data_IF_510677675060
#
_entry.id   IF_510677675060
#
_cell.length_a   1.000
_cell.length_b   1.000
_cell.length_c   1.000
_cell.angle_alpha   90.00
_cell.angle_beta   90.00
_cell.angle_gamma   90.00
#
_symmetry.space_group_name_H-M   'P 1'
#
loop_
_entity.id
_entity.type
_entity.pdbx_description
1 polymer ?
#
# COMPACT_ATOMS: atom_id res chain seq x y z
N UNK A 1 14.89 16.07 10.93
CA UNK A 1 13.78 15.75 11.13
C UNK A 1 13.50 15.37 9.96
N UNK A 2 12.75 14.12 10.58
CA UNK A 2 12.18 12.87 9.83
C UNK A 2 10.76 13.55 9.56
N UNK A 3 10.42 13.82 8.14
CA UNK A 3 9.14 14.15 7.36
C UNK A 3 8.35 12.97 6.92
N UNK A 4 7.43 12.92 7.35
CA UNK A 4 6.46 12.11 6.46
C UNK A 4 6.29 11.67 4.96
N UNK A 5 7.01 12.77 4.46
CA UNK A 5 7.43 12.04 3.03
C UNK A 5 8.55 11.43 2.99
N UNK A 6 9.91 11.20 4.02
CA UNK A 6 10.62 10.63 4.12
C UNK A 6 10.69 9.15 4.93
N UNK A 7 9.56 8.99 5.40
CA UNK A 7 8.52 7.69 5.98
C UNK A 7 8.00 7.08 4.62
N UNK A 8 7.18 8.04 3.97
CA UNK A 8 6.47 7.16 2.92
C UNK A 8 7.51 6.49 1.42
N UNK A 9 8.63 7.41 1.52
CA UNK A 9 9.62 6.42 0.43
C UNK A 9 10.26 5.82 1.26
N UNK A 10 10.78 5.29 2.49
CA UNK A 10 11.12 4.57 3.06
C UNK A 10 10.44 3.14 2.82
N UNK A 11 8.99 3.31 3.46
CA UNK A 11 7.93 2.55 3.29
C UNK A 11 8.04 2.16 1.93
N UNK A 12 8.01 2.76 0.62
CA UNK A 12 7.90 2.50 -0.64
C UNK A 12 8.67 1.43 -1.30
N UNK A 13 10.54 1.80 -0.45
CA UNK A 13 11.38 0.98 -0.64
C UNK A 13 11.12 -0.25 0.00
N UNK A 14 10.51 0.09 0.96
CA UNK A 14 10.46 -1.44 1.79
C UNK A 14 9.41 -2.28 1.16
N UNK A 15 8.19 -1.96 0.55
CA UNK A 15 7.19 -2.45 -0.40
C UNK A 15 8.07 -2.85 -1.98
N UNK A 16 8.95 -2.28 -2.55
CA UNK A 16 9.34 -2.63 -3.77
C UNK A 16 10.49 -3.88 -3.31
N UNK A 17 11.23 -4.26 -2.04
CA UNK A 17 12.16 -4.97 -1.45
C UNK A 17 11.16 -6.16 -1.01
N UNK A 18 9.68 -6.00 -1.05
CA UNK A 18 8.89 -7.57 -0.23
C UNK A 18 8.21 -8.02 -1.89
N UNK A 19 8.34 -6.93 -2.77
CA UNK A 19 8.03 -7.88 -3.87
C UNK A 19 8.81 -7.90 -4.75
N UNK A 20 10.00 -7.83 -4.20
CA UNK A 20 11.02 -8.52 -5.15
C UNK A 20 11.47 -7.36 -6.27
N UNK A 21 10.76 -6.28 -6.22
CA UNK A 21 11.34 -5.06 -7.43
C UNK A 21 12.60 -4.77 -7.28
N UNK A 22 13.87 -4.98 -8.49
CA UNK A 22 14.92 -3.66 -8.09
C UNK A 22 14.48 -2.23 -7.66
N UNK A 23 16.12 -1.61 -7.71
CA UNK A 23 16.05 -0.26 -7.30
C UNK A 23 15.22 0.62 -8.23
N UNK A 24 15.53 0.72 -9.56
CA UNK A 24 14.43 1.28 -10.74
C UNK A 24 13.47 0.80 -11.29
N UNK A 25 12.67 -0.63 -10.59
CA UNK A 25 11.88 -1.27 -11.50
C UNK A 25 10.64 -1.11 -10.55
N UNK A 26 10.19 0.02 -9.71
CA UNK A 26 9.53 -0.21 -8.84
C UNK A 26 7.61 0.40 -9.57
N UNK A 27 6.83 -0.79 -10.00
CA UNK A 27 5.54 -0.10 -10.55
C UNK A 27 4.96 0.93 -9.78
N UNK A 28 4.18 2.01 -10.46
CA UNK A 28 3.44 2.98 -9.97
C UNK A 28 2.12 2.40 -9.11
N UNK A 29 1.74 0.95 -9.82
CA UNK A 29 0.30 0.66 -8.78
C UNK A 29 0.79 -0.91 -9.12
N UNK A 30 0.51 -1.35 -8.23
CA UNK A 30 0.15 -3.50 -8.29
C UNK A 30 -0.56 -3.63 -8.11
N UNK A 31 -1.02 -4.88 -8.31
CA UNK A 31 -2.09 -5.57 -8.24
C UNK A 31 -2.35 -5.96 -7.01
N UNK A 32 -4.17 -6.39 -6.51
CA UNK A 32 -4.67 -6.64 -5.23
C UNK A 32 -3.66 -7.79 -4.53
N UNK A 33 -3.37 -8.74 -5.19
CA UNK A 33 -2.45 -9.67 -4.75
C UNK A 33 -0.93 -9.10 -4.15
N UNK A 34 -0.09 -8.80 -4.96
CA UNK A 34 0.81 -8.17 -4.26
C UNK A 34 0.36 -6.82 -3.28
N UNK A 35 -0.62 -5.98 -3.16
CA UNK A 35 -1.22 -5.29 -2.64
C UNK A 35 -1.31 -6.51 -1.01
N UNK A 36 -1.98 -7.17 -1.38
CA UNK A 36 -2.10 -8.05 0.29
C UNK A 36 -1.18 -8.65 0.31
N UNK A 37 0.25 -9.09 -0.27
CA UNK A 37 1.36 -9.35 0.30
C UNK A 37 2.16 -8.12 1.26
N UNK A 38 2.08 -6.67 0.64
CA UNK A 38 2.42 -5.75 1.39
C UNK A 38 2.00 -5.48 2.55
N UNK A 39 0.09 -5.19 2.59
CA UNK A 39 -0.40 -4.99 3.91
C UNK A 39 -0.87 -6.53 4.97
N UNK A 40 0.02 -7.83 4.32
CA UNK A 40 0.35 -8.76 5.45
C UNK A 40 -1.46 -9.40 5.49
N UNK A 41 -2.10 -9.31 4.22
CA UNK A 41 -3.66 -9.86 4.74
C UNK A 41 -4.11 -10.44 3.43
N UNK A 42 -5.41 -10.90 3.10
CA UNK A 42 -6.14 -11.68 1.99
C UNK A 42 -6.23 -10.80 1.00
N UNK A 43 -6.07 -11.24 -0.35
CA UNK A 43 -6.50 -10.36 -1.09
C UNK A 43 -8.27 -10.30 -0.99
N UNK A 44 -9.29 -11.34 -0.48
CA UNK A 44 -10.12 -11.18 -0.34
C UNK A 44 -10.61 -10.34 0.64
N UNK A 45 -9.55 -10.29 1.76
CA UNK A 45 -9.86 -9.05 3.00
C UNK A 45 -10.03 -7.72 1.87
N UNK A 46 -8.63 -7.61 0.96
CA UNK A 46 -9.02 -6.05 -0.03
C UNK A 46 -10.34 -5.85 0.04
N UNK A 47 -10.89 -6.96 -0.99
CA UNK A 47 -12.00 -6.88 -1.73
C UNK A 47 -12.86 -6.70 -0.44
N UNK A 48 -13.02 -7.35 0.50
CA UNK A 48 -14.08 -7.03 1.67
C UNK A 48 -14.11 -5.25 1.85
N UNK A 49 -12.34 -4.75 2.24
CA UNK A 49 -12.24 -3.38 2.80
C UNK A 49 -13.11 -2.23 1.49
N UNK A 50 -12.90 -2.79 0.15
CA UNK A 50 -13.28 -1.82 -0.81
C UNK A 50 -14.73 -1.66 -0.96
N UNK A 51 -15.76 -3.20 -0.71
CA UNK A 51 -17.12 -3.13 -0.88
C UNK A 51 -17.72 -2.90 0.64
N UNK A 52 -17.24 -2.71 1.67
CA UNK A 52 -17.61 -2.23 3.42
C UNK A 52 -17.29 -0.60 3.32
N UNK A 53 -16.40 -0.15 2.54
CA UNK A 53 -15.89 1.09 2.95
C UNK A 53 -15.10 0.91 3.93
N UNK A 54 -14.43 0.15 5.00
CA UNK A 54 -14.48 0.18 6.76
C UNK A 54 -13.15 0.66 6.15
N UNK A 55 -12.47 0.42 5.55
CA UNK A 55 -11.00 1.49 5.58
C UNK A 55 -10.57 2.19 4.13
N UNK A 56 -10.31 3.91 3.96
CA UNK A 56 -10.15 4.59 3.52
C UNK A 56 -8.75 4.38 2.68
N UNK A 57 -8.59 2.91 1.85
CA UNK A 57 -7.22 2.83 1.08
C UNK A 57 -7.76 3.15 -0.53
N UNK A 58 -7.15 3.91 -1.08
CA UNK A 58 -7.19 4.58 -2.18
C UNK A 58 -7.23 3.22 -3.07
N UNK A 59 -7.54 2.87 -4.26
CA UNK A 59 -7.66 2.25 -4.98
C UNK A 59 -8.44 2.56 -6.71
N UNK A 60 -7.56 2.36 -7.93
CA UNK A 60 -7.82 2.86 -8.97
C UNK A 60 -8.55 1.37 -9.79
N UNK A 61 -9.91 1.19 -10.20
CA UNK A 61 -10.71 0.47 -10.60
C UNK A 61 -10.66 0.54 -12.48
N UNK A 62 -10.52 -0.23 -13.03
CA UNK A 62 -9.89 -0.14 -14.57
C UNK A 62 -10.77 -1.49 -14.88
N UNK A 63 -12.41 -1.71 -15.16
CA UNK A 63 -12.90 -2.33 -15.45
C UNK A 63 -12.94 -2.95 -14.81
N UNK A 64 -12.72 -4.63 -15.10
CA UNK A 64 -12.41 -5.75 -13.84
C UNK A 64 -11.07 -5.68 -13.05
N UNK A 65 -10.38 -5.10 -13.23
CA UNK A 65 -9.01 -4.61 -12.64
C UNK A 65 -9.16 -3.64 -12.00
N UNK A 66 -8.42 -3.91 -10.39
CA UNK A 66 -8.01 -3.14 -9.41
C UNK A 66 -6.48 -3.08 -9.03
N UNK A 67 -5.94 -1.68 -8.91
CA UNK A 67 -5.05 -1.42 -8.94
C UNK A 67 -4.63 -0.73 -7.68
N UNK A 68 -3.77 -0.38 -7.06
CA UNK A 68 -3.04 0.28 -6.08
C UNK A 68 -2.04 0.96 -6.11
N UNK A 69 -2.37 2.20 -5.64
CA UNK A 69 -0.64 2.64 -6.05
C UNK A 69 0.39 2.50 -5.02
N UNK A 70 1.60 2.26 -4.92
CA UNK A 70 2.74 2.21 -4.10
C UNK A 70 3.04 3.40 -3.02
N UNK A 71 2.83 4.25 -3.37
CA UNK A 71 2.70 5.82 -2.98
C UNK A 71 1.55 5.39 -1.61
N UNK A 72 0.15 5.27 -2.40
CA UNK A 72 -0.74 5.36 -1.22
C UNK A 72 -0.86 4.20 -0.41
N UNK A 73 -0.22 3.16 -0.71
CA UNK A 73 -0.26 1.84 0.26
C UNK A 73 0.92 2.66 1.11
N UNK A 74 1.97 2.97 1.14
CA UNK A 74 2.94 3.67 1.65
C UNK A 74 2.15 4.81 2.38
N UNK A 75 1.90 5.48 2.31
CA UNK A 75 1.25 7.18 2.87
C UNK A 75 -0.02 6.25 4.21
N UNK A 76 -0.99 4.73 3.80
CA UNK A 76 -1.74 4.22 4.62
C UNK A 76 -1.10 3.81 5.33
N UNK A 77 0.08 3.07 5.51
CA UNK A 77 0.82 2.15 6.24
C UNK A 77 1.27 3.60 7.27
N UNK A 78 1.96 4.43 6.86
CA UNK A 78 2.87 5.41 7.35
C UNK A 78 1.52 6.21 8.23
N UNK A 79 0.23 6.50 7.96
CA UNK A 79 -0.73 7.04 9.15
C UNK A 79 -1.22 5.91 10.25
N UNK A 80 -1.06 4.43 9.55
CA UNK A 80 -1.29 3.80 10.87
C UNK A 80 -0.61 3.65 11.98
N UNK A 81 0.54 3.82 11.61
CA UNK A 81 1.87 3.55 12.45
C UNK A 81 2.07 4.51 13.41
N UNK A 82 0.93 5.73 13.65
CA UNK A 82 0.57 6.27 14.78
C UNK A 82 0.09 5.30 15.69
N UNK A 83 0.90 4.34 16.57
CA UNK A 83 0.57 3.40 17.36
C UNK A 83 1.62 3.77 18.11
N UNK A 84 2.08 4.81 18.76
CA UNK A 84 3.29 5.39 19.61
C UNK A 84 3.96 6.87 19.93
N UNK A 85 2.47 7.19 20.67
CA UNK A 85 2.09 8.33 21.40
C UNK A 85 1.07 8.93 21.92
N UNK A 86 0.12 8.27 23.00
CA UNK A 86 -0.84 9.02 23.94
C UNK A 86 -1.14 10.55 23.74
#
# INVERSE_FOLDING_TARGET
MFTEEDMVTQITMEIARALGFGDGDVPTAVNEGDAAIVLGVKPSTLANWRCTGRYNLPFIKSGRLVRYRVVDLAAWIASRRLGGED
#
